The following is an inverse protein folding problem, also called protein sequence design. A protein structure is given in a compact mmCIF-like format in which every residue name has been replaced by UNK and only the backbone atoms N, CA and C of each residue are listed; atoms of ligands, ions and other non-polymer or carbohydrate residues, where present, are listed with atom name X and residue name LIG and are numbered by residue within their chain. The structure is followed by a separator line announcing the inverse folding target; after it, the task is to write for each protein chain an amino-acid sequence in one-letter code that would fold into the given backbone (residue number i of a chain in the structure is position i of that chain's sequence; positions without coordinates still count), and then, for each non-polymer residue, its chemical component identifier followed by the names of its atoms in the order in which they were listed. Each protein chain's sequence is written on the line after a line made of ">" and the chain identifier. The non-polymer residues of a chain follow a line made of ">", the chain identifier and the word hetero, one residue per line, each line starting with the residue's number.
data_IF_953420782852
#
_entry.id   IF_953420782852
#
_cell.length_a   1.000
_cell.length_b   1.000
_cell.length_c   1.000
_cell.angle_alpha   90.00
_cell.angle_beta   90.00
_cell.angle_gamma   90.00
#
_symmetry.space_group_name_H-M   'P 1'
#
loop_
_entity.id
_entity.type
_entity.pdbx_description
1 polymer ?
#
# COMPACT_ATOMS: atom_id res chain seq x y z
N UNK A 1 -9.37 -12.04 17.68
CA UNK A 1 -10.31 -11.94 15.93
C UNK A 1 -11.27 -11.03 16.89
N UNK A 2 -11.26 -10.18 16.01
CA UNK A 2 -13.00 -8.99 16.69
C UNK A 2 -14.00 -9.86 16.59
N UNK A 3 -14.93 -9.74 17.33
CA UNK A 3 -16.17 -10.06 17.19
C UNK A 3 -17.35 -9.40 17.89
N UNK A 4 -18.47 -9.57 17.37
CA UNK A 4 -19.46 -9.02 17.73
C UNK A 4 -20.79 -9.73 17.73
N UNK A 5 -22.06 -9.44 18.48
CA UNK A 5 -23.26 -10.92 18.77
C UNK A 5 -23.99 -10.20 19.09
N UNK A 6 -25.22 -9.51 18.04
CA UNK A 6 -26.59 -9.14 18.48
C UNK A 6 -27.13 -10.38 18.36
N UNK A 7 -27.64 -11.07 20.13
CA UNK A 7 -28.67 -11.62 20.89
C UNK A 7 -29.97 -11.52 21.30
N UNK A 8 -30.15 -9.90 22.19
CA UNK A 8 -30.87 -9.36 23.05
C UNK A 8 -31.54 -8.14 22.83
N UNK A 9 -32.64 -8.00 22.53
CA UNK A 9 -33.29 -6.52 22.43
C UNK A 9 -32.50 -5.00 22.21
N UNK A 10 -31.81 -5.35 23.57
CA UNK A 10 -30.88 -3.92 23.68
C UNK A 10 -29.51 -3.78 22.89
N UNK A 11 -29.23 -4.42 21.88
CA UNK A 11 -28.13 -4.85 21.11
C UNK A 11 -29.19 -3.85 19.64
N UNK A 12 -29.67 -4.39 19.58
CA UNK A 12 -30.69 -3.71 17.94
C UNK A 12 -31.12 -2.14 18.64
N UNK A 13 -31.00 -1.53 19.60
CA UNK A 13 -31.40 -0.32 19.56
C UNK A 13 -30.62 0.81 18.90
N UNK A 14 -29.04 0.46 18.65
CA UNK A 14 -27.94 1.45 17.92
C UNK A 14 -28.01 1.26 16.58
N UNK A 15 -28.42 0.08 16.09
CA UNK A 15 -28.57 -0.52 15.11
C UNK A 15 -29.51 -0.20 14.10
N UNK A 16 -29.09 0.25 12.68
CA UNK A 16 -30.05 0.88 11.78
C UNK A 16 -30.85 0.08 11.58
N UNK A 17 -32.23 0.52 11.82
CA UNK A 17 -33.74 -0.85 11.45
C UNK A 17 -33.67 -1.82 12.30
N UNK A 18 -32.89 -1.78 13.43
CA UNK A 18 -32.86 -2.92 14.53
C UNK A 18 -34.19 -2.81 15.59
N UNK A 19 -34.66 -1.47 15.63
CA UNK A 19 -35.86 -1.27 16.50
C UNK A 19 -36.90 -1.50 16.18
N UNK A 20 -37.25 -1.23 14.81
CA UNK A 20 -37.87 -1.86 13.55
C UNK A 20 -38.09 -3.61 13.39
N UNK A 21 -37.37 -4.00 13.40
CA UNK A 21 -36.44 -5.22 13.91
C UNK A 21 -37.42 -6.13 15.35
N UNK A 22 -37.01 -5.66 15.91
CA UNK A 22 -37.52 -5.79 17.12
C UNK A 22 -38.74 -5.62 17.59
N UNK A 23 -39.46 -4.79 16.95
CA UNK A 23 -41.19 -4.61 16.91
C UNK A 23 -41.60 -5.77 16.04
N UNK A 24 -41.31 -6.20 14.83
CA UNK A 24 -41.63 -6.92 14.09
C UNK A 24 -41.44 -8.59 15.20
N UNK A 25 -40.54 -8.70 15.65
CA UNK A 25 -40.19 -9.58 16.29
C UNK A 25 -41.36 -10.07 17.63
N UNK A 26 -41.54 -8.56 18.14
CA UNK A 26 -42.33 -8.71 19.47
C UNK A 26 -43.68 -8.66 18.89
N UNK A 27 -44.02 -8.12 17.72
CA UNK A 27 -45.71 -8.59 16.68
C UNK A 27 -46.48 -9.77 16.27
N UNK A 28 -44.99 -10.66 16.07
CA UNK A 28 -45.36 -11.98 15.64
C UNK A 28 -45.00 -13.34 16.20
N UNK A 29 -44.44 -12.47 17.40
CA UNK A 29 -44.21 -13.24 19.02
C UNK A 29 -42.54 -14.11 17.92
N UNK A 30 -41.99 -14.06 17.49
CA UNK A 30 -40.52 -14.64 16.67
C UNK A 30 -39.52 -14.82 17.97
N UNK A 31 -38.59 -15.50 17.74
CA UNK A 31 -37.56 -15.55 18.41
C UNK A 31 -36.48 -13.90 18.17
N UNK A 32 -35.58 -13.19 19.36
CA UNK A 32 -34.37 -12.46 18.95
C UNK A 32 -33.72 -13.29 17.80
N UNK A 33 -33.68 -12.74 16.68
CA UNK A 33 -32.53 -13.25 15.69
C UNK A 33 -31.48 -13.06 16.34
N UNK A 34 -30.16 -14.27 16.02
CA UNK A 34 -28.73 -14.17 16.36
C UNK A 34 -27.90 -13.53 15.31
N UNK A 35 -27.29 -12.45 15.29
CA UNK A 35 -26.44 -11.85 14.32
C UNK A 35 -25.12 -11.47 14.77
N UNK A 36 -24.25 -12.65 14.10
CA UNK A 36 -22.98 -13.16 14.81
C UNK A 36 -22.13 -12.28 13.26
N UNK A 37 -21.17 -10.82 13.96
CA UNK A 37 -20.34 -10.17 12.81
C UNK A 37 -18.84 -10.77 13.67
N UNK A 38 -18.02 -11.32 12.62
CA UNK A 38 -16.48 -11.66 12.71
C UNK A 38 -15.50 -10.56 11.75
N UNK A 39 -14.78 -10.12 12.41
CA UNK A 39 -13.10 -10.01 11.49
C UNK A 39 -12.84 -10.94 10.94
N UNK A 40 -12.12 -10.73 9.69
CA UNK A 40 -11.64 -11.93 8.74
C UNK A 40 -10.25 -11.59 8.68
N UNK A 41 -9.57 -12.77 8.60
CA UNK A 41 -7.71 -12.66 8.50
C UNK A 41 -7.51 -11.77 7.11
N UNK A 42 -8.35 -11.51 6.06
CA UNK A 42 -8.40 -10.99 4.99
C UNK A 42 -8.96 -9.26 5.00
N UNK A 43 -9.30 -8.64 6.31
CA UNK A 43 -9.48 -7.56 6.75
C UNK A 43 -10.97 -7.28 6.60
N UNK A 44 -11.93 -8.07 6.16
CA UNK A 44 -13.61 -7.69 5.48
C UNK A 44 -13.87 -8.48 6.86
N UNK A 45 -15.65 -8.37 7.43
CA UNK A 45 -16.48 -8.79 8.30
C UNK A 45 -17.33 -9.53 7.52
N UNK A 46 -16.91 -10.93 7.77
CA UNK A 46 -18.19 -12.26 8.02
C UNK A 46 -19.29 -11.63 8.97
N UNK A 47 -20.65 -11.79 8.49
CA UNK A 47 -21.67 -12.27 9.00
C UNK A 47 -22.52 -13.32 8.89
N UNK A 48 -23.05 -13.70 10.08
CA UNK A 48 -23.53 -14.95 10.74
C UNK A 48 -25.06 -14.89 11.28
N UNK A 49 -26.43 -15.03 10.77
CA UNK A 49 -27.31 -14.95 11.35
C UNK A 49 -28.35 -16.36 11.72
N UNK A 50 -28.98 -16.06 13.07
CA UNK A 50 -29.68 -17.40 13.49
C UNK A 50 -30.46 -17.12 13.77
N UNK A 51 -31.79 -17.87 13.38
CA UNK A 51 -33.04 -17.66 14.65
C UNK A 51 -34.07 -17.01 13.88
N UNK A 52 -34.37 -17.30 12.67
CA UNK A 52 -35.56 -16.82 11.71
C UNK A 52 -36.70 -17.76 12.10
N UNK A 53 -37.47 -17.57 12.78
CA UNK A 53 -38.85 -17.99 13.15
C UNK A 53 -38.93 -18.13 14.69
N UNK A 54 -40.26 -19.00 14.53
CA UNK A 54 -40.83 -19.72 15.78
C UNK A 54 -40.15 -20.84 16.30
N UNK A 55 -40.12 -20.97 17.74
CA UNK A 55 -39.24 -21.79 18.59
C UNK A 55 -39.40 -23.84 17.17
N UNK A 56 -40.79 -23.70 16.61
CA UNK A 56 -41.52 -24.76 16.19
C UNK A 56 -41.60 -24.67 14.39
N UNK A 57 -40.72 -23.45 14.11
CA UNK A 57 -40.58 -23.62 12.51
C UNK A 57 -39.44 -24.54 12.31
N UNK A 58 -40.06 -25.29 11.45
CA UNK A 58 -38.65 -25.63 10.07
C UNK A 58 -36.90 -24.61 10.33
N UNK A 59 -36.39 -25.41 11.17
CA UNK A 59 -34.88 -24.76 10.72
C UNK A 59 -34.68 -24.67 9.87
N UNK A 60 -35.16 -23.19 9.66
CA UNK A 60 -34.93 -22.38 8.43
C UNK A 60 -32.67 -22.24 8.80
N UNK A 61 -31.89 -22.67 7.59
CA UNK A 61 -30.87 -23.04 7.43
C UNK A 61 -30.45 -21.73 7.74
N UNK A 62 -29.23 -21.98 8.68
CA UNK A 62 -28.47 -20.60 8.97
C UNK A 62 -28.06 -19.71 7.94
N UNK A 63 -27.94 -18.60 7.87
CA UNK A 63 -28.05 -17.97 7.29
C UNK A 63 -26.48 -17.23 7.11
N UNK A 64 -25.79 -17.44 6.22
CA UNK A 64 -24.35 -17.40 6.60
C UNK A 64 -23.70 -15.74 5.39
N UNK A 65 -23.79 -15.50 5.20
CA UNK A 65 -23.41 -13.99 5.04
C UNK A 65 -22.36 -13.41 4.85
N UNK A 66 -21.18 -14.50 3.32
CA UNK A 66 -19.53 -13.27 3.20
C UNK A 66 -20.46 -11.89 2.94
N UNK A 67 -20.77 -11.20 3.67
CA UNK A 67 -20.70 -9.52 3.60
C UNK A 67 -19.16 -9.00 3.63
N UNK A 68 -18.64 -8.18 2.01
CA UNK A 68 -17.29 -7.66 1.73
C UNK A 68 -17.55 -6.22 2.53
N UNK A 69 -17.91 -6.05 3.88
CA UNK A 69 -17.87 -5.03 3.94
C UNK A 69 -16.46 -4.66 4.70
N UNK A 70 -15.86 -3.67 4.58
CA UNK A 70 -14.48 -2.87 5.43
C UNK A 70 -15.39 -1.91 6.53
N UNK A 71 -16.06 -1.44 6.87
CA UNK A 71 -16.80 -1.44 8.10
C UNK A 71 -18.02 -2.65 8.66
N UNK A 72 -17.97 -2.33 10.31
CA UNK A 72 -18.56 -3.16 10.86
C UNK A 72 -20.08 -2.71 11.15
N UNK A 73 -20.41 -1.55 11.15
CA UNK A 73 -21.79 -0.59 11.04
C UNK A 73 -22.25 -1.23 10.10
N UNK A 74 -21.82 -1.09 8.57
CA UNK A 74 -22.20 -1.15 7.42
C UNK A 74 -22.95 -2.71 7.27
N UNK A 75 -22.30 -3.30 7.90
CA UNK A 75 -22.36 -5.29 7.61
C UNK A 75 -23.66 -5.11 8.37
N UNK A 76 -23.46 -4.73 9.63
CA UNK A 76 -24.53 -5.19 10.74
C UNK A 76 -26.03 -4.36 10.11
N UNK A 77 -26.01 -3.48 9.70
CA UNK A 77 -26.97 -2.87 8.99
C UNK A 77 -27.51 -3.44 7.91
N UNK A 78 -27.02 -4.15 7.35
CA UNK A 78 -27.20 -4.29 5.97
C UNK A 78 -27.97 -6.29 5.99
N UNK A 79 -27.78 -6.47 7.16
CA UNK A 79 -28.22 -8.04 7.72
C UNK A 79 -29.56 -7.82 8.62
N UNK A 80 -29.64 -6.72 9.00
CA UNK A 80 -30.92 -6.56 9.99
C UNK A 80 -31.72 -6.12 8.82
N UNK A 81 -31.46 -5.00 7.78
CA UNK A 81 -32.20 -4.49 7.01
C UNK A 81 -32.43 -6.20 5.96
N UNK A 82 -31.60 -6.84 5.86
CA UNK A 82 -32.28 -8.07 4.91
C UNK A 82 -32.78 -8.81 5.87
N UNK A 83 -32.88 -9.27 7.15
CA UNK A 83 -33.87 -9.72 8.17
C UNK A 83 -35.16 -9.15 7.94
N UNK A 84 -35.25 -8.03 8.11
CA UNK A 84 -36.75 -6.99 8.12
C UNK A 84 -37.48 -7.53 7.33
N UNK A 85 -36.28 -7.48 5.73
CA UNK A 85 -37.41 -7.67 4.30
C UNK A 85 -37.83 -9.12 4.41
N UNK A 86 -37.01 -10.17 4.56
CA UNK A 86 -37.64 -11.44 4.80
C UNK A 86 -38.54 -11.70 5.52
N UNK A 87 -38.81 -11.26 6.57
CA UNK A 87 -39.78 -11.60 7.95
C UNK A 87 -41.03 -10.79 7.19
N UNK A 88 -41.02 -9.56 6.72
CA UNK A 88 -41.71 -8.86 5.77
C UNK A 88 -42.27 -9.80 4.88
N UNK A 89 -41.45 -10.39 3.85
CA UNK A 89 -42.00 -11.25 2.77
C UNK A 89 -42.95 -12.31 3.11
N UNK A 90 -42.21 -13.35 4.33
CA UNK A 90 -41.97 -14.70 4.64
C UNK A 90 -43.72 -14.39 5.37
N UNK A 91 -44.20 -13.66 6.03
CA UNK A 91 -45.11 -13.46 6.94
C UNK A 91 -46.41 -12.17 6.57
N UNK A 92 -46.45 -11.89 5.46
CA UNK A 92 -46.97 -11.14 4.82
C UNK A 92 -48.16 -11.24 4.76
N UNK A 93 -49.06 -12.92 4.90
CA UNK A 93 -50.20 -12.92 5.23
C UNK A 93 -50.77 -12.50 6.72
N UNK A 94 -49.94 -12.63 7.47
CA UNK A 94 -49.70 -12.56 9.04
C UNK A 94 -49.90 -10.77 9.16
N UNK A 95 -48.90 -10.54 8.50
CA UNK A 95 -48.89 -9.22 8.46
C UNK A 95 -49.76 -7.79 7.46
N UNK A 96 -50.66 -8.89 6.72
CA UNK A 96 -51.30 -8.07 5.78
C UNK A 96 -52.24 -7.28 6.30
N UNK A 97 -53.17 -7.46 7.56
CA UNK A 97 -54.59 -6.34 8.01
C UNK A 97 -54.01 -5.51 8.78
N UNK A 98 -52.57 -5.45 9.21
CA UNK A 98 -52.45 -4.39 11.07
C UNK A 98 -51.34 -3.86 10.20
N UNK A 99 -50.12 -4.43 9.37
CA UNK A 99 -48.98 -4.00 9.56
C UNK A 99 -48.30 -2.79 8.46
N UNK A 100 -48.48 -2.48 7.25
CA UNK A 100 -48.87 -1.06 6.71
C UNK A 100 -50.02 -0.01 7.26
N UNK A 101 -51.01 -0.55 7.98
CA UNK A 101 -51.61 0.22 8.89
C UNK A 101 -51.56 0.78 10.06
N UNK A 102 -50.77 -0.01 11.01
CA UNK A 102 -49.74 0.32 12.33
C UNK A 102 -48.37 0.56 12.36
N UNK A 103 -48.28 0.80 11.47
CA UNK A 103 -46.51 0.40 11.56
C UNK A 103 -46.47 1.96 10.99
N UNK A 104 -46.89 2.23 9.50
CA UNK A 104 -46.70 3.55 8.82
C UNK A 104 -45.47 3.06 8.07
N UNK A 105 -44.90 3.88 7.39
CA UNK A 105 -43.45 4.32 6.68
C UNK A 105 -42.87 4.47 8.18
N UNK A 106 -41.54 3.89 8.11
CA UNK A 106 -40.53 4.57 8.91
C UNK A 106 -39.24 5.21 8.32
N UNK A 107 -38.52 6.06 9.14
CA UNK A 107 -37.13 6.37 8.73
C UNK A 107 -36.19 5.79 8.62
N UNK A 108 -35.25 5.40 7.94
CA UNK A 108 -33.64 4.35 8.47
C UNK A 108 -33.15 4.49 10.34
N UNK A 109 -33.90 5.50 10.60
CA UNK A 109 -33.47 5.70 12.35
C UNK A 109 -34.56 5.77 13.23
N UNK A 110 -35.82 4.60 12.77
CA UNK A 110 -36.67 3.83 13.28
C UNK A 110 -37.82 4.93 13.63
N UNK A 111 -37.93 6.23 13.04
CA UNK A 111 -39.14 6.89 13.72
C UNK A 111 -40.00 7.07 12.46
N UNK A 112 -41.31 6.81 13.01
CA UNK A 112 -42.60 7.24 11.83
C UNK A 112 -42.74 8.11 11.62
N UNK A 113 -43.11 7.39 10.16
CA UNK A 113 -43.39 8.54 8.94
C UNK A 113 -45.20 8.49 8.97
N UNK A 114 -45.73 9.78 9.58
CA UNK A 114 -47.47 9.82 10.04
C UNK A 114 -47.63 9.92 8.45
N UNK A 115 -48.29 8.92 8.15
CA UNK A 115 -48.89 9.35 6.53
C UNK A 115 -50.53 9.35 7.00
N UNK A 116 -51.52 10.26 6.33
CA UNK A 116 -52.32 10.85 6.13
C UNK A 116 -53.57 9.20 5.42
N UNK A 117 -55.10 9.41 5.54
CA UNK A 117 -55.49 8.18 5.18
C UNK A 117 -55.62 8.25 3.85
N UNK A 118 -55.45 9.26 3.21
CA UNK A 118 -55.80 9.35 1.28
C UNK A 118 -54.60 8.69 1.15
N UNK A 119 -52.88 8.79 1.49
CA UNK A 119 -51.74 8.56 1.33
C UNK A 119 -51.68 6.62 1.61
N UNK A 120 -52.59 5.93 2.66
CA UNK A 120 -52.85 4.25 3.14
C UNK A 120 -53.36 4.08 1.90
N UNK A 121 -54.55 4.37 1.25
CA UNK A 121 -55.68 3.90 0.42
C UNK A 121 -55.00 4.04 -0.99
N UNK A 122 -53.59 5.27 -1.07
CA UNK A 122 -53.06 4.82 -2.93
C UNK A 122 -51.89 3.76 -2.93
N UNK A 123 -51.40 3.63 -1.25
CA UNK A 123 -50.04 2.69 -1.32
C UNK A 123 -50.74 1.30 -1.30
N UNK A 124 -50.60 0.66 -2.60
CA UNK A 124 -50.26 -1.26 -1.97
C UNK A 124 -49.15 -1.19 -1.42
N UNK A 125 -48.91 -2.05 -0.28
CA UNK A 125 -48.01 -2.49 0.25
C UNK A 125 -46.75 -3.27 -0.27
N UNK A 126 -47.59 -3.84 -1.11
CA UNK A 126 -46.09 -4.80 -2.53
C UNK A 126 -45.77 -3.21 -3.37
N UNK A 127 -46.49 -2.46 -3.93
CA UNK A 127 -45.75 -1.52 -4.55
C UNK A 127 -44.64 -0.56 -4.10
N UNK A 128 -45.03 -0.05 -3.24
CA UNK A 128 -44.01 0.50 -2.09
C UNK A 128 -42.49 -0.34 -1.76
N UNK A 129 -43.09 -1.47 -1.29
CA UNK A 129 -41.92 -2.50 -0.85
C UNK A 129 -41.08 -2.66 -2.56
N UNK A 130 -41.65 -3.02 -3.48
CA UNK A 130 -41.07 -3.15 -5.03
C UNK A 130 -40.03 -1.48 -4.80
N UNK A 131 -40.77 -0.18 -4.95
CA UNK A 131 -40.02 0.82 -5.04
C UNK A 131 -38.91 1.19 -4.45
N UNK A 132 -39.24 0.27 -3.03
CA UNK A 132 -37.74 0.88 -2.38
C UNK A 132 -36.73 0.03 -2.80
N UNK A 133 -37.18 -1.92 -2.88
CA UNK A 133 -36.16 -2.28 -3.80
C UNK A 133 -35.28 -2.09 -4.82
N UNK A 134 -36.73 -1.16 -5.85
CA UNK A 134 -35.40 -0.63 -7.10
C UNK A 134 -34.91 0.62 -6.83
N UNK A 135 -35.18 0.94 -5.52
CA UNK A 135 -34.05 2.22 -5.52
C UNK A 135 -32.98 1.55 -4.77
N UNK A 136 -32.84 0.45 -4.21
CA UNK A 136 -31.71 0.01 -3.58
C UNK A 136 -31.00 -0.46 -4.45
N UNK A 137 -31.51 -1.21 -5.42
CA UNK A 137 -31.03 -1.91 -6.11
C UNK A 137 -30.13 -0.95 -7.66
N UNK A 138 -30.79 -0.29 -8.05
CA UNK A 138 -30.50 1.02 -8.37
C UNK A 138 -28.67 1.70 -7.73
N UNK A 139 -28.98 2.24 -6.61
CA UNK A 139 -27.72 2.19 -5.54
C UNK A 139 -26.48 1.40 -6.02
N UNK A 140 -27.23 0.08 -5.90
CA UNK A 140 -25.92 -0.78 -5.77
C UNK A 140 -25.24 -1.23 -7.53
N UNK A 141 -25.89 -0.88 -7.99
CA UNK A 141 -25.90 -0.90 -9.68
C UNK A 141 -24.79 0.24 -10.12
N UNK A 142 -25.22 1.63 -9.15
CA UNK A 142 -24.34 2.44 -9.53
C UNK A 142 -22.95 2.56 -8.52
N UNK A 143 -22.96 2.23 -7.41
CA UNK A 143 -22.02 2.15 -6.81
C UNK A 143 -20.43 0.92 -7.19
N UNK A 144 -21.30 -0.49 -7.89
CA UNK A 144 -20.67 -1.41 -8.71
C UNK A 144 -20.34 -0.64 -9.60
N UNK A 145 -20.90 -0.38 -10.72
CA UNK A 145 -20.27 0.78 -11.78
C UNK A 145 -19.40 1.31 -11.53
N UNK A 146 -19.60 2.72 -10.04
CA UNK A 146 -17.96 3.47 -9.85
C UNK A 146 -16.75 2.80 -9.47
N UNK A 147 -17.35 1.32 -8.96
CA UNK A 147 -16.32 0.43 -8.20
C UNK A 147 -15.67 0.14 -9.64
N UNK A 148 -16.15 -0.23 -10.42
CA UNK A 148 -15.61 -1.11 -12.09
C UNK A 148 -14.98 -0.15 -12.45
N UNK A 149 -15.54 0.95 -12.48
CA UNK A 149 -14.29 2.23 -12.98
C UNK A 149 -13.25 2.59 -12.31
N UNK A 150 -13.14 2.48 -11.06
CA UNK A 150 -12.14 2.73 -10.44
C UNK A 150 -10.98 1.55 -10.67
N UNK A 151 -11.34 0.47 -10.41
CA UNK A 151 -10.45 -0.57 -10.93
C UNK A 151 -10.05 -0.68 -12.14
N UNK A 152 -11.00 -0.51 -13.39
CA UNK A 152 -10.09 -0.15 -15.24
C UNK A 152 -9.52 1.04 -14.66
N UNK A 153 -9.86 2.18 -13.95
CA UNK A 153 -8.49 3.29 -13.84
C UNK A 153 -6.92 2.73 -13.12
N UNK A 154 -7.20 1.79 -12.06
CA UNK A 154 -6.31 1.02 -11.25
C UNK A 154 -5.23 0.29 -12.40
N UNK A 155 -5.86 -1.09 -12.80
CA UNK A 155 -5.72 -1.27 -13.85
C UNK A 155 -4.49 -0.79 -14.63
N UNK A 156 -5.32 0.22 -15.49
CA UNK A 156 -4.41 0.90 -16.55
C UNK A 156 -3.36 1.32 -16.25
N UNK A 157 -3.41 1.88 -14.74
CA UNK A 157 -2.25 2.84 -13.92
C UNK A 157 -1.21 1.67 -13.23
N UNK A 158 -1.51 0.46 -12.92
CA UNK A 158 -0.81 -0.47 -13.02
C UNK A 158 -0.38 -1.15 -14.20
N UNK A 159 -0.49 -1.16 -15.18
CA UNK A 159 -0.45 -1.23 -16.48
C UNK A 159 1.27 -0.16 -17.00
N UNK A 160 0.66 0.77 -16.95
CA UNK A 160 1.85 1.61 -17.25
C UNK A 160 3.18 1.28 -16.90
N UNK A 161 2.61 1.45 -15.18
CA UNK A 161 3.68 1.62 -13.82
C UNK A 161 4.81 0.02 -14.05
N UNK A 162 4.46 -1.26 -14.48
CA UNK A 162 4.71 -2.06 -14.92
C UNK A 162 5.74 -1.88 -16.50
N UNK A 163 5.18 -1.17 -16.92
CA UNK A 163 6.07 -0.79 -18.65
C UNK A 163 7.32 0.44 -17.83
N UNK A 164 7.45 0.83 -17.29
CA UNK A 164 8.04 2.16 -16.65
C UNK A 164 8.72 1.15 -16.04
N UNK A 165 8.62 0.29 -15.23
CA UNK A 165 9.93 -0.95 -14.38
C UNK A 165 10.40 -1.45 -15.51
N UNK A 166 9.87 -2.36 -16.03
CA UNK A 166 10.52 -2.82 -17.31
C UNK A 166 11.42 -2.42 -18.49
N UNK A 167 11.14 -1.04 -18.17
CA UNK A 167 12.20 -0.06 -18.90
C UNK A 167 13.36 0.45 -18.39
N UNK A 168 13.18 0.46 -16.57
CA UNK A 168 14.23 0.55 -15.65
C UNK A 168 14.93 -0.75 -15.78
N UNK A 169 14.54 -1.72 -15.94
CA UNK A 169 15.13 -3.09 -15.70
C UNK A 169 15.80 -3.37 -16.54
N UNK A 170 15.81 -2.75 -17.88
CA UNK A 170 16.48 -2.97 -19.35
C UNK A 170 17.75 -2.13 -19.09
N UNK A 171 17.96 -1.11 -18.53
CA UNK A 171 18.78 -0.50 -18.32
C UNK A 171 20.04 -1.19 -17.31
N UNK A 172 19.59 -1.50 -16.56
CA UNK A 172 19.92 -2.11 -15.09
C UNK A 172 21.20 -3.26 -15.57
N UNK A 173 21.35 -3.97 -17.07
CA UNK A 173 22.14 -4.58 -17.72
C UNK A 173 23.32 -3.65 -18.04
N UNK A 174 23.10 -2.42 -18.61
CA UNK A 174 24.27 -1.14 -19.11
C UNK A 174 24.85 -0.57 -17.69
N UNK A 175 24.04 -0.05 -16.61
CA UNK A 175 24.78 -0.24 -15.28
C UNK A 175 25.29 -0.66 -15.05
N UNK A 176 25.10 -2.28 -14.56
CA UNK A 176 26.28 -3.01 -14.20
C UNK A 176 27.75 -2.85 -14.83
N UNK A 177 27.52 -3.10 -16.30
CA UNK A 177 28.56 -2.87 -17.16
C UNK A 177 29.47 -1.84 -16.92
N UNK A 178 28.71 -0.52 -16.85
CA UNK A 178 29.79 0.57 -16.44
C UNK A 178 29.89 0.79 -14.89
N UNK A 179 29.44 0.02 -14.08
CA UNK A 179 30.13 0.11 -13.03
C UNK A 179 31.01 -1.24 -13.16
N UNK A 180 31.54 -2.10 -13.61
CA UNK A 180 32.33 -3.40 -14.26
C UNK A 180 33.55 -2.44 -14.45
N UNK A 181 33.16 -1.59 -15.92
CA UNK A 181 34.42 -0.73 -16.38
C UNK A 181 34.60 0.42 -15.56
N UNK A 182 34.04 1.01 -14.50
CA UNK A 182 34.20 1.64 -13.92
C UNK A 182 35.41 0.94 -12.78
N UNK A 183 35.36 -0.22 -12.27
CA UNK A 183 36.30 -0.41 -11.77
C UNK A 183 37.35 -1.04 -11.92
N UNK A 184 37.51 -1.82 -13.67
CA UNK A 184 38.21 -2.27 -14.24
C UNK A 184 39.12 -0.43 -14.33
N UNK A 185 38.73 0.19 -14.62
CA UNK A 185 39.81 1.73 -14.96
C UNK A 185 40.28 1.90 -13.77
N UNK A 186 39.61 2.36 -12.35
CA UNK A 186 40.26 2.09 -11.51
C UNK A 186 41.49 1.47 -10.78
N UNK A 187 41.18 -0.04 -11.16
CA UNK A 187 42.82 -0.71 -11.03
C UNK A 187 43.64 -0.61 -11.90
N UNK A 188 43.47 -0.61 -12.93
CA UNK A 188 44.57 0.05 -13.77
C UNK A 188 45.13 1.51 -13.39
N UNK A 189 44.52 2.38 -12.99
CA UNK A 189 45.09 3.75 -12.69
C UNK A 189 45.87 3.42 -11.30
N UNK A 190 45.17 2.68 -10.25
CA UNK A 190 46.00 1.87 -9.26
C UNK A 190 47.36 1.31 -9.79
N UNK A 191 47.18 0.28 -10.41
CA UNK A 191 49.08 -0.06 -11.20
C UNK A 191 49.70 0.62 -12.12
N UNK A 192 49.28 1.66 -12.33
CA UNK A 192 49.77 2.70 -13.28
C UNK A 192 50.59 3.83 -11.82
N UNK A 193 49.73 4.23 -10.69
CA UNK A 193 50.13 4.79 -9.82
C UNK A 193 51.37 4.08 -9.13
N UNK A 194 51.28 2.71 -8.77
CA UNK A 194 52.45 2.33 -8.48
C UNK A 194 53.68 2.01 -9.01
N UNK A 195 53.34 2.28 -10.66
CA UNK A 195 54.71 1.82 -11.47
C UNK A 195 55.34 3.62 -11.28
N UNK A 196 54.70 4.42 -11.53
CA UNK A 196 55.15 6.09 -10.94
C UNK A 196 55.44 6.02 -9.93
N UNK A 197 55.10 5.51 -8.44
CA UNK A 197 56.14 5.61 -7.55
C UNK A 197 57.22 4.72 -7.64
N UNK A 198 57.39 3.41 -8.32
CA UNK A 198 58.88 2.66 -8.32
C UNK A 198 59.67 3.21 -9.06
N UNK A 199 59.18 4.18 -10.69
CA UNK A 199 60.06 4.99 -10.96
C UNK A 199 60.36 6.32 -10.23
N UNK A 200 59.37 7.19 -9.22
CA UNK A 200 59.93 7.66 -8.82
C UNK A 200 61.14 7.70 -7.85
N UNK A 201 60.97 6.47 -7.05
CA UNK A 201 62.06 6.12 -6.10
C UNK A 201 63.22 5.71 -7.10
N UNK A 202 63.37 5.44 -7.91
CA UNK A 202 64.35 4.77 -8.69
C UNK A 202 65.47 6.33 -9.57
N UNK A 203 64.38 7.33 -9.61
CA UNK A 203 64.60 8.69 -9.88
C UNK A 203 65.72 8.93 -8.89
N UNK A 204 65.55 9.04 -7.85
CA UNK A 204 65.70 9.44 -6.55
C UNK A 204 67.26 8.89 -6.37
N UNK A 205 67.37 7.83 -6.37
CA UNK A 205 68.25 6.85 -6.00
C UNK A 205 69.76 7.42 -6.98
N UNK A 206 69.09 7.78 -8.68
CA UNK A 206 70.34 7.59 -9.56
C UNK A 206 70.54 9.41 -9.35
N UNK A 207 69.31 10.33 -8.51
CA UNK A 207 70.06 11.72 -8.34
C UNK A 207 71.20 11.84 -7.08
N UNK A 208 71.28 10.95 -6.25
CA UNK A 208 72.17 10.81 -5.38
C UNK A 208 73.08 9.90 -5.66
N UNK A 209 73.56 9.22 -6.96
CA UNK A 209 74.38 8.62 -7.34
C UNK A 209 74.98 10.10 -7.93
N UNK A 210 74.72 10.63 -8.64
CA UNK A 210 75.28 11.64 -9.49
C UNK A 210 75.93 12.38 -8.71
N UNK A 211 75.00 13.30 -7.60
CA UNK A 211 75.91 14.15 -6.40
C UNK A 211 77.48 13.24 -6.02
N UNK A 212 77.11 11.88 -5.54
CA UNK A 212 78.25 11.35 -5.06
C UNK A 212 79.88 11.66 -5.91
N UNK A 213 78.90 11.52 -7.00
CA UNK A 213 79.77 11.29 -8.68
C UNK A 213 80.54 13.09 -8.95
N UNK A 214 79.63 13.93 -8.52
CA UNK A 214 80.38 15.24 -9.15
C UNK A 214 80.86 15.61 -7.61
N UNK A 215 80.44 15.51 -6.38
CA UNK A 215 81.72 15.79 -5.00
C UNK A 215 82.84 15.01 -4.87
N UNK A 216 82.96 13.89 -5.33
CA UNK A 216 84.20 12.96 -6.02
C UNK A 216 84.88 13.77 -7.36
N UNK A 217 84.20 14.39 -7.72
CA UNK A 217 85.07 15.00 -9.19
C UNK A 217 85.73 16.67 -8.87
N UNK A 218 84.78 17.19 -7.98
CA UNK A 218 84.99 18.20 -6.96
C UNK A 218 86.47 18.34 -6.73
N UNK A 219 86.63 17.35 -5.27
CA UNK A 219 87.32 16.54 -4.66
C UNK A 219 89.03 16.35 -5.55
N UNK A 220 88.74 15.12 -6.74
CA UNK A 220 89.67 15.26 -7.67
C UNK A 220 90.39 16.35 -8.04
N UNK A 221 89.47 17.32 -8.46
CA UNK A 221 89.77 18.18 -9.32
C UNK A 221 90.62 19.48 -8.26
N UNK A 222 90.30 19.57 -6.83
CA UNK A 222 90.79 20.20 -5.99
C UNK A 222 92.27 19.74 -5.81
N UNK A 223 92.55 18.39 -5.54
CA UNK A 223 93.57 17.65 -5.57
C UNK A 223 94.42 17.51 -6.62
N UNK A 224 94.21 17.44 -8.19
CA UNK A 224 94.74 17.97 -9.01
C UNK A 224 95.48 18.89 -9.46
N UNK A 225 94.78 20.51 -8.56
CA UNK A 225 94.73 21.85 -8.71
C UNK A 225 96.52 22.13 -7.77
N UNK A 226 96.33 20.82 -6.52
CA UNK A 226 97.41 21.35 -5.71
C UNK A 226 98.63 20.55 -6.36
N UNK A 227 98.65 20.00 -7.20
CA UNK A 227 99.47 19.04 -8.14
C UNK A 227 99.93 19.65 -9.24
N UNK A 228 100.05 21.30 -9.57
CA UNK A 228 100.30 21.80 -10.21
C UNK A 228 101.50 22.29 -10.16
N UNK A 229 102.61 22.25 -10.75
CA UNK A 229 104.22 22.65 -10.46
C UNK A 229 103.62 24.93 -11.10
N UNK A 230 104.10 25.29 -9.58
CA UNK A 230 104.58 26.55 -10.28
C UNK A 230 105.43 27.45 -11.86
N UNK A 231 104.78 27.14 -12.53
CA UNK A 231 105.29 28.12 -13.70
C UNK A 231 105.36 29.56 -13.20
N UNK A 232 107.10 29.33 -13.27
CA UNK A 232 107.91 30.28 -12.93
C UNK A 232 107.95 31.45 -14.26
N UNK A 233 106.98 33.00 -14.02
CA UNK A 233 107.49 33.48 -15.39
C UNK A 233 108.48 33.71 -16.02
N UNK A 234 109.03 33.74 -17.06
CA UNK A 234 110.76 33.88 -18.05
C UNK A 234 110.27 35.26 -17.85
N UNK A 235 111.65 35.89 -16.98
CA UNK A 235 112.16 37.12 -17.02
C UNK A 235 112.66 37.51 -18.56
N UNK A 236 112.24 38.09 -19.26
CA UNK A 236 113.09 39.06 -19.84
C UNK A 236 114.27 39.61 -19.79
N UNK A 237 115.45 39.24 -20.13
CA UNK A 237 116.96 40.12 -20.18
C UNK A 237 117.86 39.79 -21.87
N UNK A 238 117.83 40.95 -22.06
CA UNK A 238 119.35 40.95 -23.26
C UNK A 238 120.26 40.40 -23.10
N UNK A 239 120.97 39.67 -24.38
CA UNK A 239 122.19 40.70 -24.77
C UNK A 239 122.88 39.99 -26.10
N UNK A 240 123.70 40.71 -26.84
CA UNK A 240 124.91 40.71 -27.84
C UNK A 240 124.67 39.56 -28.73
N UNK A 241 124.83 40.20 -29.83
CA UNK A 241 125.11 40.29 -31.48
C UNK A 241 124.79 39.56 -32.40
#
# INVERSE_FOLDING_TARGET
>A
MESYTLNEREHYEDVLRGPFLMELVHMMKLLIPEIKVTKRKSGFWGVTTKNFGRKGDPKTEDINYGTLTHDCDMGMNTVVHDAVARLSYRRRVELGTHYFGRLGWQKPEGAHIILTDEQKVKFSPVLVYNQELEHYIKNLQMNLLSELFENNALRESLKAEKLKVANVKKHDPEIQKLRQDLKNSQAMAHAGGVEIQKLKNQLLELQGQHRKIRVNGEYLAEELEKTKPDEKKPTDDEDMI
#
